data_IF_604011511209
#
_entry.id   IF_604011511209
#
_cell.length_a   1.000
_cell.length_b   1.000
_cell.length_c   1.000
_cell.angle_alpha   90.00
_cell.angle_beta   90.00
_cell.angle_gamma   90.00
#
_symmetry.space_group_name_H-M   'P 1'
#
loop_
_entity.id
_entity.type
_entity.pdbx_description
1 polymer ?
#
# COMPACT_ATOMS: atom_id res chain seq x y z
N UNK A 1 28.29 55.57 -7.24
CA UNK A 1 27.06 55.18 -6.96
C UNK A 1 26.53 54.35 -8.39
N UNK A 2 26.85 53.53 -9.00
CA UNK A 2 26.05 52.49 -9.83
C UNK A 2 25.56 51.24 -9.92
N UNK A 3 26.13 50.76 -8.47
CA UNK A 3 26.22 49.29 -8.39
C UNK A 3 24.64 48.93 -7.37
N UNK A 4 23.79 49.98 -6.95
CA UNK A 4 22.89 49.52 -5.82
C UNK A 4 21.73 49.25 -6.45
N UNK A 5 21.66 49.62 -7.79
CA UNK A 5 20.11 49.78 -8.23
C UNK A 5 19.89 48.78 -8.75
N UNK A 6 21.03 47.60 -9.74
CA UNK A 6 20.33 46.57 -10.23
C UNK A 6 20.27 45.10 -9.50
N UNK A 7 20.55 45.14 -8.42
CA UNK A 7 20.32 44.23 -7.41
C UNK A 7 18.98 44.06 -7.06
N UNK A 8 18.03 45.21 -6.99
CA UNK A 8 16.36 45.15 -6.29
C UNK A 8 16.13 44.66 -7.49
N UNK A 9 16.34 45.41 -8.53
CA UNK A 9 15.38 44.69 -10.03
C UNK A 9 15.36 43.34 -10.28
N UNK A 10 16.29 42.25 -9.93
CA UNK A 10 16.14 40.96 -10.34
C UNK A 10 15.55 40.19 -9.31
N UNK A 11 15.31 40.89 -8.07
CA UNK A 11 14.60 40.14 -7.05
C UNK A 11 12.96 40.09 -7.53
N UNK A 12 12.27 41.61 -8.02
CA UNK A 12 11.06 41.71 -7.99
C UNK A 12 10.33 40.72 -9.21
N UNK A 13 11.58 40.58 -10.41
CA UNK A 13 10.98 39.54 -11.68
C UNK A 13 10.37 38.56 -11.42
N UNK A 14 10.91 37.77 -10.59
CA UNK A 14 9.82 36.37 -10.02
C UNK A 14 8.22 36.22 -9.68
N UNK A 15 8.07 37.85 -8.75
CA UNK A 15 6.89 37.90 -8.38
C UNK A 15 6.02 38.68 -9.10
N UNK A 16 6.27 39.73 -10.00
CA UNK A 16 5.56 40.39 -11.41
C UNK A 16 5.00 38.68 -12.27
N UNK A 17 5.88 38.04 -12.41
CA UNK A 17 5.84 36.83 -13.01
C UNK A 17 4.63 35.73 -12.73
N UNK A 18 4.61 35.76 -11.12
CA UNK A 18 3.25 35.12 -10.42
C UNK A 18 2.19 35.86 -10.66
N UNK A 19 2.37 37.09 -10.37
CA UNK A 19 0.94 37.79 -10.71
C UNK A 19 0.39 37.52 -11.61
N UNK A 20 1.36 37.76 -12.94
CA UNK A 20 0.82 37.79 -14.38
C UNK A 20 0.32 36.50 -14.76
N UNK A 21 0.32 35.27 -14.20
CA UNK A 21 -0.09 33.80 -14.17
C UNK A 21 -1.14 34.12 -13.25
N UNK A 22 -1.19 34.01 -11.94
CA UNK A 22 -2.68 34.20 -11.57
C UNK A 22 -3.72 35.13 -11.88
N UNK A 23 -3.56 36.03 -12.71
CA UNK A 23 -4.56 36.62 -13.40
C UNK A 23 -4.94 36.30 -14.58
N UNK A 24 -4.26 35.65 -15.34
CA UNK A 24 -4.74 34.93 -16.54
C UNK A 24 -5.12 33.52 -16.27
N UNK A 25 -4.90 32.70 -14.97
CA UNK A 25 -5.78 31.41 -14.86
C UNK A 25 -7.28 31.77 -14.50
N UNK A 26 -7.13 33.20 -13.82
CA UNK A 26 -9.12 33.39 -13.14
C UNK A 26 -9.36 33.88 -14.51
N UNK A 27 -9.05 34.92 -15.64
CA UNK A 27 -10.13 35.06 -16.69
C UNK A 27 -10.69 33.63 -17.88
N UNK A 28 -10.07 32.89 -17.72
CA UNK A 28 -10.50 31.38 -18.15
C UNK A 28 -11.32 30.54 -18.10
N UNK A 29 -12.40 31.40 -17.10
CA UNK A 29 -13.34 29.94 -16.64
C UNK A 29 -14.74 30.90 -17.31
N UNK A 30 -15.18 29.55 -17.91
CA UNK A 30 -16.66 29.72 -18.72
C UNK A 30 -17.93 29.58 -17.71
N UNK A 31 -19.05 30.45 -17.76
CA UNK A 31 -20.18 30.48 -17.03
C UNK A 31 -20.78 29.03 -17.30
N UNK A 32 -21.12 28.45 -15.85
CA UNK A 32 -22.54 27.21 -16.22
C UNK A 32 -23.20 28.04 -16.39
N UNK A 33 -24.30 27.19 -17.61
CA UNK A 33 -26.12 28.19 -17.99
C UNK A 33 -26.17 27.20 -17.02
N UNK A 34 -27.31 28.37 -15.98
CA UNK A 34 -28.71 28.27 -15.26
C UNK A 34 -29.64 27.20 -16.22
N UNK A 35 -29.98 26.12 -15.22
CA UNK A 35 -31.84 25.77 -15.46
C UNK A 35 -32.76 26.52 -15.03
N UNK A 36 -33.51 26.35 -15.84
CA UNK A 36 -35.19 27.02 -15.89
C UNK A 36 -35.79 26.02 -15.34
N UNK A 37 -36.73 26.32 -14.39
CA UNK A 37 -37.87 24.79 -13.84
C UNK A 37 -39.13 25.10 -15.20
N UNK A 38 -39.27 23.75 -15.62
CA UNK A 38 -40.08 23.74 -16.29
C UNK A 38 -41.52 23.03 -15.30
N UNK A 39 -42.50 23.57 -15.37
CA UNK A 39 -43.75 23.32 -14.33
C UNK A 39 -44.66 22.26 -15.63
N UNK A 40 -45.25 21.57 -14.76
CA UNK A 40 -46.79 21.45 -14.78
C UNK A 40 -47.26 21.10 -15.75
N UNK A 41 -48.15 19.92 -15.52
CA UNK A 41 -49.53 19.64 -16.37
C UNK A 41 -49.58 18.52 -17.62
N UNK A 42 -50.39 17.56 -17.41
CA UNK A 42 -51.15 16.31 -18.41
C UNK A 42 -51.37 15.12 -18.27
N UNK A 43 -53.05 15.32 -17.37
CA UNK A 43 -53.38 13.84 -17.55
C UNK A 43 -54.00 13.07 -18.88
N UNK A 44 -53.29 11.97 -18.74
CA UNK A 44 -53.94 10.83 -20.23
C UNK A 44 -53.71 9.56 -19.95
N UNK A 45 -54.99 9.36 -19.95
CA UNK A 45 -55.14 7.32 -19.50
C UNK A 45 -54.35 7.01 -20.39
N UNK A 46 -53.59 5.50 -20.58
CA UNK A 46 -53.37 4.65 -21.42
C UNK A 46 -53.08 3.13 -20.43
N UNK A 47 -54.19 2.28 -20.88
CA UNK A 47 -53.83 0.87 -20.49
C UNK A 47 -52.47 0.09 -19.82
N UNK A 48 -53.06 -0.73 -18.97
CA UNK A 48 -51.95 -1.24 -18.14
C UNK A 48 -51.47 -2.60 -19.39
N UNK A 49 -49.83 -1.85 -19.86
CA UNK A 49 -49.08 -3.04 -20.74
C UNK A 49 -48.51 -4.33 -19.42
N UNK A 50 -48.34 -5.37 -19.93
CA UNK A 50 -47.66 -5.85 -18.55
C UNK A 50 -46.15 -5.61 -18.44
N UNK A 51 -46.18 -5.67 -17.12
CA UNK A 51 -45.04 -5.44 -16.53
C UNK A 51 -43.80 -6.56 -17.35
N UNK A 52 -42.96 -5.67 -17.94
CA UNK A 52 -41.56 -6.60 -17.89
C UNK A 52 -40.87 -6.21 -16.67
N UNK A 53 -40.72 -6.92 -15.65
CA UNK A 53 -39.61 -6.65 -14.33
C UNK A 53 -38.65 -6.10 -15.76
N UNK A 54 -38.02 -5.10 -14.15
CA UNK A 54 -36.85 -4.43 -14.63
C UNK A 54 -35.10 -5.76 -15.16
N UNK A 55 -34.26 -5.68 -15.79
CA UNK A 55 -33.42 -6.84 -15.86
C UNK A 55 -32.73 -6.67 -14.53
N UNK A 56 -32.94 -7.79 -13.75
CA UNK A 56 -32.08 -7.82 -12.95
C UNK A 56 -30.86 -7.47 -12.82
N UNK A 57 -30.43 -6.23 -12.34
CA UNK A 57 -29.25 -5.64 -12.27
C UNK A 57 -28.46 -7.18 -11.67
N UNK A 58 -27.27 -8.28 -12.16
CA UNK A 58 -26.49 -9.08 -11.88
C UNK A 58 -26.03 -8.10 -10.62
N UNK A 59 -25.59 -8.92 -9.06
CA UNK A 59 -25.63 -8.50 -8.44
C UNK A 59 -23.90 -7.66 -7.95
N UNK A 60 -24.07 -6.42 -8.26
CA UNK A 60 -22.66 -5.41 -8.41
C UNK A 60 -21.61 -6.44 -7.52
N UNK A 61 -20.31 -6.92 -8.77
CA UNK A 61 -19.47 -7.97 -8.43
C UNK A 61 -19.08 -7.39 -6.82
N UNK A 62 -19.02 -7.96 -5.82
CA UNK A 62 -19.03 -7.39 -4.40
C UNK A 62 -17.45 -7.00 -4.53
N UNK A 63 -16.77 -5.66 -4.75
CA UNK A 63 -15.36 -5.59 -4.76
C UNK A 63 -14.49 -6.01 -3.93
N UNK A 64 -13.62 -7.19 -4.19
CA UNK A 64 -12.54 -7.53 -3.70
C UNK A 64 -11.47 -6.79 -2.30
N UNK A 65 -11.67 -7.41 -1.04
CA UNK A 65 -11.21 -6.94 0.18
C UNK A 65 -9.43 -7.24 0.03
N UNK A 66 -9.01 -6.25 0.20
CA UNK A 66 -7.55 -6.22 0.20
C UNK A 66 -7.47 -6.13 1.61
N UNK A 67 -5.98 -7.20 2.03
CA UNK A 67 -5.43 -7.30 3.74
C UNK A 67 -4.32 -7.48 3.78
N UNK A 68 -4.11 -6.05 3.72
CA UNK A 68 -2.63 -5.34 3.59
C UNK A 68 -1.98 -5.83 5.03
N UNK A 69 -1.37 -7.16 5.14
CA UNK A 69 -0.39 -6.81 6.47
C UNK A 69 0.85 -6.32 6.53
N UNK A 70 0.47 -5.55 7.73
CA UNK A 70 1.88 -4.57 8.04
C UNK A 70 2.74 -5.15 9.32
N UNK A 71 3.84 -5.54 9.08
CA UNK A 71 4.81 -5.50 10.22
C UNK A 71 5.35 -4.44 10.96
N UNK A 72 5.45 -4.40 12.39
CA UNK A 72 5.77 -2.80 12.84
C UNK A 72 6.71 -3.37 13.65
N UNK A 73 6.95 -2.22 14.75
CA UNK A 73 7.90 -1.75 15.85
C UNK A 73 8.72 -1.34 16.47
N UNK A 74 8.72 -1.33 18.37
CA UNK A 74 8.83 -0.20 19.01
C UNK A 74 9.85 0.86 18.74
N UNK A 75 10.02 2.06 17.57
CA UNK A 75 11.35 3.04 17.62
C UNK A 75 10.78 4.19 17.08
N UNK A 76 11.72 5.04 17.98
CA UNK A 76 10.83 6.90 17.37
C UNK A 76 10.29 6.79 16.63
N UNK A 77 10.37 6.64 15.35
CA UNK A 77 9.51 7.17 14.23
C UNK A 77 8.28 6.13 13.91
N UNK A 78 8.10 5.11 15.11
CA UNK A 78 7.11 4.13 14.79
C UNK A 78 5.61 4.90 14.35
N UNK A 79 5.48 5.91 15.75
CA UNK A 79 3.96 6.27 15.10
C UNK A 79 4.07 7.17 14.28
N UNK A 80 4.98 7.71 13.83
CA UNK A 80 4.99 8.71 12.60
C UNK A 80 4.38 7.80 11.33
N UNK A 81 5.25 6.87 11.16
CA UNK A 81 5.32 5.99 9.80
C UNK A 81 4.36 5.22 9.74
N UNK A 82 3.37 4.84 11.07
CA UNK A 82 1.93 4.14 11.41
C UNK A 82 0.96 5.43 10.80
N UNK A 83 0.83 6.22 11.59
CA UNK A 83 0.01 7.53 10.67
C UNK A 83 -0.11 8.09 9.23
N UNK A 84 1.33 8.15 8.51
CA UNK A 84 1.34 8.49 7.01
C UNK A 84 0.67 7.16 6.56
N UNK A 85 0.73 5.95 6.80
CA UNK A 85 0.44 4.67 5.98
C UNK A 85 -1.16 5.11 6.40
N UNK A 86 -1.58 4.67 7.60
CA UNK A 86 -3.09 5.06 7.82
C UNK A 86 -3.95 6.10 6.75
N UNK A 87 -2.94 7.45 6.64
CA UNK A 87 -3.84 8.14 6.33
C UNK A 87 -3.84 7.89 4.45
N UNK A 88 -2.74 7.00 4.09
CA UNK A 88 -2.88 6.33 2.92
C UNK A 88 -4.20 5.24 2.99
N UNK A 89 -3.77 4.33 3.54
CA UNK A 89 -4.90 3.25 3.54
C UNK A 89 -6.46 3.70 3.55
N UNK A 90 -6.66 4.58 4.38
CA UNK A 90 -7.92 5.21 4.77
C UNK A 90 -8.88 5.97 3.36
N UNK A 91 -8.02 6.21 2.74
CA UNK A 91 -8.65 6.46 0.98
C UNK A 91 -8.99 4.96 0.39
N UNK A 92 -8.31 4.08 0.88
CA UNK A 92 -8.74 2.50 -0.16
C UNK A 92 -9.98 2.00 0.32
N UNK A 93 -10.86 1.72 -0.34
CA UNK A 93 -11.96 1.25 -0.19
C UNK A 93 -11.67 -0.31 -0.19
N UNK A 94 -12.39 -0.81 0.83
CA UNK A 94 -12.44 -2.15 1.65
C UNK A 94 -11.23 -2.47 1.32
N UNK A 95 -10.46 -2.08 2.43
CA UNK A 95 -8.92 -2.81 2.91
C UNK A 95 -9.25 -2.94 4.21
N UNK A 96 -8.36 -4.43 4.48
CA UNK A 96 -8.33 -4.41 6.10
C UNK A 96 -7.14 -4.76 6.48
N UNK A 97 -6.55 -3.83 7.03
CA UNK A 97 -5.58 -3.81 8.17
C UNK A 97 -5.06 -4.78 8.65
N UNK A 98 -4.35 -5.51 8.97
CA UNK A 98 -3.53 -6.41 9.24
C UNK A 98 -1.96 -6.28 10.07
N UNK A 99 -2.29 -5.38 11.11
CA UNK A 99 -0.77 -5.00 12.09
C UNK A 99 -0.66 -5.81 12.91
N UNK A 100 0.80 -6.25 12.76
CA UNK A 100 1.61 -7.16 13.28
C UNK A 100 2.69 -6.58 14.44
N UNK A 101 2.50 -6.40 15.46
CA UNK A 101 4.19 -5.56 16.34
C UNK A 101 4.57 -7.15 16.30
N UNK A 102 6.44 -6.35 16.10
CA UNK A 102 7.23 -7.55 16.75
C UNK A 102 7.64 -7.23 18.21
N UNK A 103 6.44 -7.99 19.05
CA UNK A 103 6.55 -7.91 20.34
C UNK A 103 5.62 -8.84 21.33
N UNK A 104 6.06 -9.23 22.39
CA UNK A 104 5.35 -10.29 23.13
C UNK A 104 4.07 -9.84 23.62
N UNK A 105 3.52 -8.72 23.83
CA UNK A 105 2.36 -8.07 23.91
C UNK A 105 1.92 -6.99 23.00
N UNK A 106 0.83 -6.69 23.13
CA UNK A 106 0.42 -5.30 21.95
C UNK A 106 1.01 -3.95 22.49
N UNK A 107 0.99 -3.02 22.31
CA UNK A 107 1.88 -1.82 22.82
C UNK A 107 0.45 -0.96 23.12
N UNK A 108 0.71 -0.13 24.56
CA UNK A 108 -0.77 0.84 24.24
C UNK A 108 -0.78 1.75 22.93
N UNK A 109 0.49 1.96 22.59
CA UNK A 109 0.86 3.19 21.77
C UNK A 109 0.01 2.58 20.46
N UNK A 110 0.12 1.73 20.22
CA UNK A 110 -0.39 1.00 19.13
C UNK A 110 -1.90 0.44 19.16
N UNK A 111 -2.37 0.18 20.28
CA UNK A 111 -3.74 -0.20 20.43
C UNK A 111 -4.27 1.04 20.40
N UNK A 112 -3.83 1.97 21.37
CA UNK A 112 -4.27 3.60 20.93
C UNK A 112 -4.94 3.74 19.62
N UNK A 113 -3.32 4.06 19.03
CA UNK A 113 -3.10 4.29 17.65
C UNK A 113 -4.25 3.55 16.73
N UNK A 114 -4.75 2.64 16.72
CA UNK A 114 -4.92 1.76 15.57
C UNK A 114 -7.07 1.95 15.83
N UNK A 115 -7.01 2.45 17.22
CA UNK A 115 -8.63 2.46 17.78
C UNK A 115 -8.98 3.66 17.31
N UNK A 116 -8.26 4.77 16.90
CA UNK A 116 -8.29 6.08 16.48
C UNK A 116 -8.24 6.47 14.84
N UNK A 117 -7.52 5.59 14.34
CA UNK A 117 -7.54 5.63 12.96
C UNK A 117 -8.41 5.51 11.95
N UNK A 118 -9.99 5.11 12.65
CA UNK A 118 -10.40 5.13 11.31
C UNK A 118 -10.83 4.14 10.63
N UNK A 119 -9.83 3.26 10.41
CA UNK A 119 -9.73 1.94 9.42
C UNK A 119 -10.43 0.77 10.02
N UNK A 120 -10.76 -0.37 9.10
CA UNK A 120 -10.93 -1.79 9.57
C UNK A 120 -9.74 -2.59 9.93
N UNK A 121 -9.01 -2.92 11.18
CA UNK A 121 -7.85 -3.19 11.36
C UNK A 121 -8.05 -4.54 12.67
N UNK A 122 -7.00 -5.77 12.33
CA UNK A 122 -6.61 -6.76 13.40
C UNK A 122 -5.29 -6.64 13.93
N UNK A 123 -5.55 -6.22 14.96
CA UNK A 123 -3.77 -6.14 15.43
C UNK A 123 -3.83 -7.16 16.58
N UNK A 124 -2.22 -7.67 15.73
CA UNK A 124 -1.57 -8.88 16.39
C UNK A 124 -0.49 -8.70 16.89
N UNK A 125 0.23 -9.28 17.52
CA UNK A 125 1.66 -9.70 17.81
C UNK A 125 2.58 -10.93 17.61
N UNK A 126 3.45 -10.77 17.81
CA UNK A 126 4.35 -11.94 18.09
C UNK A 126 6.27 -11.25 17.71
N UNK A 127 7.11 -11.55 18.78
CA UNK A 127 8.34 -11.34 19.13
C UNK A 127 9.49 -12.21 18.16
N UNK A 128 9.83 -11.79 17.66
CA UNK A 128 10.76 -12.24 16.66
C UNK A 128 11.91 -12.48 18.00
N UNK A 129 12.53 -13.70 17.85
CA UNK A 129 13.48 -14.38 19.13
C UNK A 129 14.96 -13.46 19.16
N UNK A 130 15.47 -12.96 19.91
CA UNK A 130 16.36 -12.22 19.97
C UNK A 130 18.00 -12.41 18.76
N UNK A 131 18.06 -13.99 19.21
CA UNK A 131 18.89 -14.71 17.88
C UNK A 131 19.07 -13.92 16.72
N UNK A 132 18.09 -13.26 16.10
CA UNK A 132 17.35 -13.52 14.74
C UNK A 132 17.11 -11.81 14.63
N UNK A 133 17.59 -10.93 15.85
CA UNK A 133 17.38 -9.26 15.39
C UNK A 133 18.56 -9.32 15.16
N UNK A 134 20.00 -9.37 14.25
CA UNK A 134 20.71 -9.39 13.93
C UNK A 134 20.81 -8.54 12.21
N UNK A 135 22.16 -7.57 12.12
CA UNK A 135 22.20 -6.69 10.85
C UNK A 135 22.17 -8.13 10.31
N UNK A 136 21.78 -7.74 8.86
CA UNK A 136 21.61 -8.74 7.51
C UNK A 136 20.65 -9.87 7.95
N UNK A 137 20.17 -9.85 9.02
CA UNK A 137 19.06 -10.93 8.69
C UNK A 137 17.88 -10.56 8.26
N UNK A 138 16.90 -11.24 7.66
CA UNK A 138 15.51 -11.16 7.05
C UNK A 138 14.74 -10.54 8.55
N UNK A 139 13.79 -9.47 8.60
CA UNK A 139 12.94 -8.63 9.68
C UNK A 139 11.55 -9.36 9.31
N UNK A 140 10.71 -9.49 10.03
CA UNK A 140 9.13 -9.15 9.93
C UNK A 140 8.80 -10.79 9.49
N UNK A 141 9.72 -11.72 9.76
CA UNK A 141 9.47 -13.36 8.83
C UNK A 141 7.86 -13.69 9.89
N UNK A 142 8.06 -13.78 11.51
CA UNK A 142 7.31 -14.24 11.84
C UNK A 142 6.30 -13.63 12.04
N UNK A 143 6.51 -12.03 11.55
CA UNK A 143 4.62 -11.23 11.71
C UNK A 143 4.13 -11.13 10.44
N UNK A 144 4.53 -11.57 9.48
CA UNK A 144 3.89 -11.62 8.63
C UNK A 144 3.20 -13.01 8.21
N UNK A 145 4.03 -14.27 8.60
CA UNK A 145 3.67 -15.39 9.05
C UNK A 145 2.30 -15.38 9.99
N UNK A 146 2.56 -14.77 11.27
CA UNK A 146 1.54 -14.87 12.32
C UNK A 146 0.15 -13.73 11.32
N UNK A 147 0.49 -12.72 10.46
CA UNK A 147 -0.59 -12.77 9.65
C UNK A 147 -1.46 -13.50 8.42
N UNK A 148 -0.57 -14.05 7.98
CA UNK A 148 -0.88 -15.76 7.07
C UNK A 148 -1.68 -16.89 7.75
N UNK A 149 -1.22 -16.78 9.33
CA UNK A 149 -2.20 -17.79 10.37
C UNK A 149 -3.36 -17.34 10.54
N UNK A 150 -3.53 -15.91 10.88
CA UNK A 150 -5.10 -15.18 11.10
C UNK A 150 -5.46 -15.13 10.00
N UNK A 151 -5.14 -14.55 9.03
CA UNK A 151 -5.28 -14.71 7.73
C UNK A 151 -6.93 -16.47 7.29
N UNK A 152 -6.09 -17.37 7.36
CA UNK A 152 -5.97 -18.58 7.14
C UNK A 152 -7.27 -19.06 8.03
N UNK A 153 -7.16 -18.94 9.50
CA UNK A 153 -7.90 -18.90 10.53
C UNK A 153 -9.80 -18.48 10.42
N UNK A 154 -9.38 -17.35 9.96
CA UNK A 154 -10.62 -16.39 10.06
C UNK A 154 -11.32 -16.80 9.08
N UNK A 155 -10.80 -17.67 7.93
CA UNK A 155 -11.57 -17.82 6.71
C UNK A 155 -12.00 -19.41 6.14
N UNK A 156 -11.55 -19.94 7.32
CA UNK A 156 -11.86 -21.42 7.15
C UNK A 156 -13.27 -22.03 7.43
N UNK A 157 -13.78 -20.87 8.24
CA UNK A 157 -15.37 -20.89 8.35
C UNK A 157 -16.27 -20.85 7.44
N UNK A 158 -15.68 -19.76 6.71
CA UNK A 158 -16.62 -18.70 5.75
C UNK A 158 -17.50 -19.33 4.58
N UNK A 159 -18.35 -19.38 4.08
CA UNK A 159 -18.63 -19.98 2.31
C UNK A 159 -17.92 -19.90 1.56
N UNK A 160 -17.19 -20.07 0.55
CA UNK A 160 -16.86 -20.01 -0.51
C UNK A 160 -17.28 -19.44 -1.73
N UNK A 161 -17.11 -18.78 -3.02
CA UNK A 161 -15.56 -18.34 -3.18
C UNK A 161 -15.63 -16.91 -1.89
N UNK A 162 -14.38 -16.72 -1.83
CA UNK A 162 -14.03 -15.28 -0.61
C UNK A 162 -13.02 -14.68 -1.67
N UNK A 163 -13.58 -13.43 -2.26
CA UNK A 163 -13.33 -12.63 -2.85
C UNK A 163 -11.99 -11.61 -2.09
N UNK A 164 -10.83 -11.43 -2.32
CA UNK A 164 -10.18 -10.80 -1.64
C UNK A 164 -8.37 -10.85 -2.35
N UNK A 165 -7.71 -9.84 -1.88
CA UNK A 165 -5.96 -10.15 -1.85
C UNK A 165 -5.38 -9.57 -0.83
N UNK A 166 -4.26 -10.46 -0.34
CA UNK A 166 -3.26 -10.23 -0.15
C UNK A 166 -2.45 -8.92 -0.70
N UNK A 167 -1.71 -8.29 -0.01
CA UNK A 167 -0.56 -7.83 0.36
C UNK A 167 0.21 -7.52 1.76
N UNK A 168 1.46 -7.69 0.79
CA UNK A 168 2.92 -7.42 2.67
C UNK A 168 2.88 -5.95 2.22
N UNK A 169 2.63 -4.73 3.27
CA UNK A 169 3.22 -3.69 3.30
C UNK A 169 3.80 -3.27 4.29
N UNK A 170 5.42 -3.45 4.45
CA UNK A 170 6.10 -2.67 5.21
C UNK A 170 5.86 -0.96 5.83
N UNK A 171 6.14 -0.98 7.02
CA UNK A 171 5.50 0.16 7.47
C UNK A 171 6.46 2.08 7.10
N UNK A 172 7.43 1.86 6.97
CA UNK A 172 8.23 2.65 6.11
C UNK A 172 8.30 3.06 4.84
N UNK A 173 7.59 1.97 4.11
CA UNK A 173 7.30 2.30 2.85
C UNK A 173 6.36 3.26 2.18
N UNK A 174 6.47 3.48 0.33
CA UNK A 174 5.32 4.63 0.16
C UNK A 174 4.50 4.19 -1.05
N UNK A 175 3.13 4.41 -0.90
CA UNK A 175 2.50 3.52 -1.75
C UNK A 175 1.29 4.95 -2.24
N UNK A 176 1.57 4.26 -3.61
CA UNK A 176 0.08 4.92 -4.72
C UNK A 176 -1.10 4.44 -4.42
N UNK A 177 -2.14 5.44 -4.72
CA UNK A 177 -3.66 4.58 -4.10
C UNK A 177 -4.03 3.94 -5.72
N UNK A 178 -3.10 4.43 -6.65
CA UNK A 178 -3.43 3.60 -8.15
C UNK A 178 -2.94 2.29 -8.23
N UNK A 179 -1.92 1.96 -6.97
CA UNK A 179 -1.20 0.48 -6.88
C UNK A 179 -2.61 -0.62 -6.31
N UNK A 180 -3.27 0.27 -5.37
CA UNK A 180 -4.31 -0.42 -4.39
C UNK A 180 -5.74 -1.16 -5.57
N UNK A 181 -5.72 -0.15 -6.40
CA UNK A 181 -6.90 -0.38 -7.75
C UNK A 181 -5.86 -1.68 -8.53
N UNK A 182 -4.85 -1.48 -8.76
CA UNK A 182 -3.77 -2.67 -9.81
C UNK A 182 -4.20 -4.43 -8.83
N UNK A 183 -4.01 -4.47 -7.78
CA UNK A 183 -3.87 -5.18 -6.96
C UNK A 183 -5.31 -6.10 -6.62
N UNK A 184 -6.35 -5.23 -6.81
CA UNK A 184 -7.67 -5.67 -6.66
C UNK A 184 -8.42 -6.55 -7.42
N UNK A 185 -7.49 -7.12 -8.72
CA UNK A 185 -8.28 -8.06 -9.82
C UNK A 185 -7.63 -8.82 -10.23
N UNK A 186 -6.14 -9.12 -8.71
CA UNK A 186 -5.38 -10.37 -8.78
C UNK A 186 -6.08 -11.67 -8.67
N UNK A 187 -5.67 -12.71 -9.60
CA UNK A 187 -6.67 -14.18 -9.83
C UNK A 187 -5.50 -15.42 -9.21
N UNK A 188 -4.31 -14.99 -9.25
CA UNK A 188 -3.43 -15.59 -8.78
C UNK A 188 -2.05 -15.19 -7.63
N UNK A 189 -0.94 -14.29 -8.79
CA UNK A 189 -0.39 -13.47 -8.13
C UNK A 189 0.17 -12.95 -8.78
N UNK A 190 -0.36 -11.17 -8.35
CA UNK A 190 0.37 -10.03 -9.40
C UNK A 190 1.57 -9.41 -9.20
N UNK A 191 1.84 -8.98 -10.10
CA UNK A 191 3.12 -8.66 -10.06
C UNK A 191 3.31 -6.99 -10.22
N UNK A 192 4.57 -6.15 -9.54
CA UNK A 192 4.56 -4.73 -10.89
C UNK A 192 6.53 -4.35 -10.36
N UNK A 193 6.81 -3.12 -10.58
CA UNK A 193 7.69 -2.29 -10.14
C UNK A 193 8.24 -2.23 -8.94
N UNK A 194 9.28 -1.83 -8.52
CA UNK A 194 9.46 -1.22 -6.64
C UNK A 194 10.24 -0.56 -6.94
N UNK A 195 10.37 0.95 -7.03
CA UNK A 195 11.53 1.72 -7.08
C UNK A 195 12.21 1.88 -5.59
N UNK A 196 13.09 2.57 -5.38
CA UNK A 196 14.26 2.96 -4.32
C UNK A 196 14.67 1.44 -3.97
N UNK A 197 14.80 0.18 -4.35
CA UNK A 197 15.03 -0.93 -4.15
C UNK A 197 16.58 -2.00 -4.99
N UNK A 198 16.97 -2.59 -4.06
CA UNK A 198 18.20 -3.73 -4.54
C UNK A 198 19.15 -2.88 -5.13
N UNK A 199 19.26 -1.68 -4.61
CA UNK A 199 20.65 -0.25 -4.99
C UNK A 199 20.78 0.18 -6.17
N UNK A 200 19.03 0.54 -6.84
CA UNK A 200 19.00 0.63 -7.80
C UNK A 200 17.34 2.18 -7.76
N UNK A 201 17.46 2.52 -9.14
CA UNK A 201 16.33 3.53 -8.89
C UNK A 201 15.19 2.97 -8.69
N UNK A 202 14.78 1.57 -9.47
CA UNK A 202 14.12 0.46 -9.66
C UNK A 202 14.28 -0.91 -9.88
N UNK A 203 13.49 -1.72 -8.99
CA UNK A 203 13.86 -3.02 -9.95
C UNK A 203 12.47 -3.29 -10.43
N UNK A 204 11.98 -4.20 -11.16
CA UNK A 204 10.86 -4.59 -12.32
C UNK A 204 10.84 -6.07 -12.95
N UNK A 205 9.67 -6.99 -12.76
CA UNK A 205 9.38 -7.77 -13.66
C UNK A 205 9.83 -7.29 -15.18
N UNK A 206 10.57 -8.30 -15.93
CA UNK A 206 10.47 -7.50 -16.98
C UNK A 206 9.26 -8.75 -17.85
N UNK A 207 8.77 -7.96 -18.78
CA UNK A 207 7.63 -8.59 -19.56
C UNK A 207 7.20 -8.20 -21.08
N UNK A 208 7.19 -9.33 -21.45
CA UNK A 208 6.60 -9.86 -22.97
C UNK A 208 5.57 -10.79 -23.42
N UNK A 209 5.00 -9.95 -24.31
CA UNK A 209 3.19 -10.20 -25.16
C UNK A 209 2.69 -10.70 -23.43
N UNK A 210 2.26 -9.71 -22.58
CA UNK A 210 1.55 -10.11 -20.98
C UNK A 210 1.88 -11.25 -20.44
N UNK A 211 3.04 -11.46 -20.44
CA UNK A 211 4.00 -12.63 -19.79
C UNK A 211 5.10 -11.90 -19.68
N UNK A 212 5.75 -12.48 -17.74
CA UNK A 212 6.80 -12.43 -17.30
C UNK A 212 7.81 -13.05 -17.58
N UNK A 213 9.14 -12.64 -17.89
CA UNK A 213 10.15 -14.00 -18.94
C UNK A 213 11.40 -13.54 -17.95
N UNK A 214 11.48 -12.80 -17.15
CA UNK A 214 12.80 -12.01 -16.11
C UNK A 214 12.48 -11.28 -15.36
N UNK A 215 13.66 -10.66 -14.76
CA UNK A 215 13.59 -9.93 -13.97
C UNK A 215 15.02 -8.78 -14.34
N UNK A 216 14.49 -7.53 -13.82
CA UNK A 216 15.54 -6.37 -13.72
C UNK A 216 15.95 -6.09 -12.67
N UNK A 217 16.64 -6.21 -12.05
CA UNK A 217 17.56 -6.43 -10.67
C UNK A 217 18.79 -6.62 -10.65
N UNK A 218 19.24 -5.41 -9.63
CA UNK A 218 20.94 -5.31 -9.21
C UNK A 218 21.41 -6.50 -8.33
N UNK A 219 20.59 -7.27 -7.33
CA UNK A 219 21.05 -8.13 -6.73
C UNK A 219 20.43 -9.61 -7.03
N UNK A 220 21.22 -10.44 -7.16
CA UNK A 220 21.22 -12.12 -7.42
C UNK A 220 19.74 -12.54 -8.46
N UNK A 221 19.88 -11.91 -9.39
CA UNK A 221 19.23 -11.65 -10.81
C UNK A 221 18.63 -13.83 -11.01
N UNK A 222 19.88 -14.32 -10.48
CA UNK A 222 19.68 -15.87 -10.32
C UNK A 222 17.88 -16.72 -9.52
N UNK A 223 17.82 -15.56 -8.66
CA UNK A 223 16.66 -16.11 -8.14
C UNK A 223 15.32 -16.23 -8.71
N UNK A 224 14.45 -17.27 -8.43
CA UNK A 224 13.55 -17.84 -9.62
C UNK A 224 12.31 -16.31 -9.55
N UNK A 225 12.55 -16.19 -8.21
CA UNK A 225 11.16 -14.61 -7.80
C UNK A 225 12.40 -13.71 -7.72
N UNK A 226 12.96 -13.12 -8.56
CA UNK A 226 14.16 -11.86 -8.35
C UNK A 226 12.99 -10.37 -8.15
N UNK A 227 12.44 -10.41 -7.05
CA UNK A 227 11.54 -9.33 -6.61
C UNK A 227 11.39 -8.90 -5.19
N UNK A 228 11.35 -7.55 -4.96
CA UNK A 228 11.05 -7.33 -3.41
C UNK A 228 9.90 -7.64 -2.57
N UNK A 229 9.19 -7.45 -1.53
CA UNK A 229 8.14 -8.12 -0.86
C UNK A 229 7.30 -6.95 -0.86
N UNK A 230 7.76 -5.68 -1.51
CA UNK A 230 6.38 -4.88 -1.82
C UNK A 230 5.91 -5.16 -3.13
N UNK A 231 6.59 -5.50 -3.96
CA UNK A 231 6.33 -5.90 -5.60
C UNK A 231 5.63 -6.86 -6.12
N UNK A 232 4.64 -7.89 -5.03
CA UNK A 232 3.56 -8.70 -5.65
C UNK A 232 2.46 -8.45 -4.27
N UNK A 233 1.29 -9.02 -5.05
CA UNK A 233 0.11 -9.70 -4.00
C UNK A 233 -0.42 -11.14 -4.53
N UNK A 234 -0.84 -11.80 -3.98
CA UNK A 234 -1.46 -13.27 -4.06
C UNK A 234 -2.83 -12.89 -3.63
N UNK A 235 -3.67 -13.69 -4.25
CA UNK A 235 -5.18 -13.76 -3.89
C UNK A 235 -5.66 -14.42 -2.91
N UNK A 236 -6.34 -14.08 -1.91
CA UNK A 236 -6.81 -14.69 -0.79
C UNK A 236 -7.27 -16.57 -1.24
N UNK A 237 -7.83 -16.51 -1.93
CA UNK A 237 -8.09 -18.28 -2.77
C UNK A 237 -6.60 -18.71 -3.25
N UNK A 238 -5.80 -18.68 -3.45
CA UNK A 238 -4.31 -18.94 -3.67
C UNK A 238 -3.49 -19.25 -2.44
N UNK A 239 -3.88 -18.20 -1.11
CA UNK A 239 -3.30 -18.72 0.18
C UNK A 239 -4.03 -19.25 0.65
N UNK A 240 -5.15 -19.70 0.59
CA UNK A 240 -5.97 -20.76 1.07
C UNK A 240 -5.53 -21.95 0.54
N UNK A 241 -5.70 -21.97 -1.10
CA UNK A 241 -5.29 -23.30 -1.10
C UNK A 241 -3.80 -23.76 -0.79
N UNK A 242 -3.00 -23.34 -0.59
CA UNK A 242 -1.72 -23.78 0.27
C UNK A 242 -1.69 -23.26 2.27
N UNK A 243 -2.43 -24.08 2.73
CA UNK A 243 -2.24 -23.87 3.68
C UNK A 243 -0.71 -23.49 4.82
N UNK A 244 0.61 -24.58 3.87
CA UNK A 244 1.48 -25.10 4.24
C UNK A 244 2.41 -23.89 4.25
N UNK A 245 2.27 -22.80 2.73
CA UNK A 245 2.78 -21.92 2.25
C UNK A 245 3.00 -20.91 3.26
N UNK A 246 4.43 -20.97 4.31
CA UNK A 246 5.19 -19.39 4.44
C UNK A 246 6.25 -19.38 4.56
N UNK A 247 6.68 -17.93 4.70
CA UNK A 247 7.99 -17.12 5.05
C UNK A 247 8.92 -18.10 5.58
N UNK A 248 10.09 -18.56 4.79
CA UNK A 248 10.65 -19.45 5.70
C UNK A 248 12.09 -18.60 6.29
N UNK A 249 12.38 -18.28 7.35
CA UNK A 249 13.60 -18.15 7.97
C UNK A 249 14.71 -18.92 8.13
N UNK A 250 14.64 -20.21 8.17
CA UNK A 250 16.07 -21.06 7.75
C UNK A 250 16.15 -21.38 6.51
N UNK A 251 17.40 -21.81 6.01
CA UNK A 251 17.55 -22.06 5.24
C UNK A 251 16.96 -21.28 3.86
N UNK A 252 16.59 -20.24 3.67
CA UNK A 252 16.87 -18.61 2.77
C UNK A 252 18.21 -17.92 3.06
N UNK A 253 18.52 -17.96 1.81
CA UNK A 253 20.07 -17.26 1.65
C UNK A 253 19.63 -15.46 1.86
N UNK A 254 19.96 -14.74 2.50
CA UNK A 254 19.96 -13.01 2.61
C UNK A 254 19.06 -12.74 1.29
N UNK A 255 17.69 -12.31 1.33
CA UNK A 255 16.97 -11.95 -0.12
C UNK A 255 16.18 -12.98 -0.57
N UNK A 256 16.29 -14.27 -0.24
CA UNK A 256 15.58 -15.30 -0.62
C UNK A 256 14.19 -15.55 -0.35
N UNK A 257 14.12 -14.65 1.11
CA UNK A 257 12.15 -15.21 1.42
C UNK A 257 11.38 -14.89 0.66
N UNK A 258 11.29 -13.93 -0.35
CA UNK A 258 10.32 -13.42 -1.48
C UNK A 258 9.91 -14.81 -2.40
N UNK A 259 11.14 -15.25 -2.90
CA UNK A 259 11.29 -16.23 -3.43
C UNK A 259 11.14 -17.60 -3.64
N UNK A 260 11.37 -17.96 -2.24
CA UNK A 260 10.99 -19.06 -1.19
C UNK A 260 9.56 -19.44 -1.06
N UNK A 261 8.84 -18.05 -0.51
CA UNK A 261 7.19 -18.15 -0.59
C UNK A 261 6.68 -18.26 -1.74
N UNK A 262 6.94 -17.42 -2.92
CA UNK A 262 6.11 -17.55 -4.17
C UNK A 262 6.05 -18.69 -4.77
N UNK A 263 7.48 -19.82 -4.80
CA UNK A 263 7.71 -21.13 -5.32
C UNK A 263 6.97 -21.68 -4.83
N UNK A 264 6.24 -21.80 -3.35
CA UNK A 264 5.18 -22.43 -2.98
C UNK A 264 3.70 -22.58 -3.57
N UNK A 265 3.25 -21.49 -4.22
CA UNK A 265 2.15 -21.05 -4.41
C UNK A 265 2.18 -20.49 -6.48
N UNK A 266 2.85 -20.24 -6.49
CA UNK A 266 3.09 -19.96 -8.04
C UNK A 266 3.85 -20.36 -8.88
N UNK A 267 3.78 -20.16 -10.49
CA UNK A 267 5.30 -20.00 -11.00
C UNK A 267 5.51 -18.72 -12.01
N UNK A 268 6.62 -18.98 -12.75
CA UNK A 268 6.86 -17.19 -13.31
C UNK A 268 5.57 -17.19 -14.36
N UNK A 269 5.05 -17.86 -15.49
CA UNK A 269 4.24 -18.36 -16.75
C UNK A 269 2.85 -17.28 -15.75
N UNK A 270 2.70 -17.81 -14.64
CA UNK A 270 1.18 -17.80 -13.99
C UNK A 270 1.31 -16.27 -13.07
N UNK A 271 2.42 -15.40 -13.20
CA UNK A 271 2.28 -13.90 -12.59
C UNK A 271 1.28 -13.12 -13.72
N UNK A 272 0.93 -11.94 -12.82
CA UNK A 272 0.06 -10.94 -13.47
C UNK A 272 0.88 -10.26 -13.78
N UNK A 273 1.63 -9.66 -14.86
CA UNK A 273 1.87 -8.23 -14.78
C UNK A 273 0.49 -6.86 -15.01
N UNK A 274 1.38 -6.04 -13.72
CA UNK A 274 0.14 -5.33 -13.65
C UNK A 274 1.39 -3.40 -13.71
N UNK A 275 0.34 -2.78 -13.10
CA UNK A 275 1.30 -1.12 -13.70
C UNK A 275 2.24 -0.85 -14.98
N UNK A 276 0.81 -1.20 -15.89
CA UNK A 276 0.89 -0.97 -17.56
C UNK A 276 1.89 -2.12 -17.53
N UNK A 277 1.98 -3.57 -17.86
CA UNK A 277 2.91 -4.21 -18.06
C UNK A 277 4.34 -3.82 -17.51
N UNK A 278 4.74 -3.82 -16.24
CA UNK A 278 5.74 -3.43 -15.28
C UNK A 278 6.55 -2.35 -15.83
N UNK A 279 5.80 -0.70 -16.19
CA UNK A 279 6.52 0.34 -17.07
C UNK A 279 6.31 0.84 -15.95
N UNK A 280 5.51 1.15 -14.87
CA UNK A 280 4.68 2.42 -13.94
C UNK A 280 5.48 2.01 -12.12
N UNK A 281 5.87 2.93 -11.35
CA UNK A 281 6.25 2.78 -10.28
C UNK A 281 5.50 3.09 -9.46
N UNK A 282 4.46 2.29 -9.13
CA UNK A 282 3.53 2.53 -7.75
C UNK A 282 3.52 2.39 -6.24
N UNK A 283 5.13 2.04 -6.12
CA UNK A 283 5.57 1.62 -4.60
C UNK A 283 6.96 2.09 -4.91
N UNK A 284 7.34 2.05 -3.23
CA UNK A 284 8.55 2.81 -2.81
C UNK A 284 8.76 2.09 -2.12
N UNK A 285 10.20 1.52 -1.97
CA UNK A 285 10.96 0.89 -0.52
C UNK A 285 11.97 2.41 0.04
N UNK A 286 11.01 3.07 0.53
CA UNK A 286 12.05 4.62 1.21
C UNK A 286 12.25 3.96 2.62
N UNK A 287 13.12 4.54 3.31
CA UNK A 287 13.16 4.09 4.80
C UNK A 287 13.32 5.57 5.62
N UNK A 288 12.74 5.83 6.70
CA UNK A 288 13.19 7.08 7.53
C UNK A 288 14.75 7.26 8.12
N UNK A 289 15.71 8.02 8.36
CA UNK A 289 16.77 8.03 8.92
C UNK A 289 16.93 7.73 9.89
N UNK A 290 17.89 7.46 11.03
CA UNK A 290 17.95 7.36 12.05
C UNK A 290 17.82 8.55 12.92
N UNK A 291 16.56 8.87 13.72
CA UNK A 291 16.32 9.93 14.70
C UNK A 291 17.37 10.23 15.40
N UNK A 292 18.20 11.57 15.49
CA UNK A 292 19.19 12.14 16.59
C UNK A 292 18.68 12.58 17.71
N UNK A 293 18.86 11.98 18.71
CA UNK A 293 18.47 12.25 19.55
C UNK A 293 19.60 12.80 21.09
N UNK A 294 20.35 13.64 20.10
CA UNK A 294 21.42 13.76 20.73
C UNK A 294 21.54 14.70 22.06
N UNK A 295 20.28 15.97 21.68
CA UNK A 295 19.83 16.44 22.98
C UNK A 295 19.03 16.35 23.73
N UNK A 296 18.29 15.48 23.92
CA UNK A 296 17.47 14.52 24.21
C UNK A 296 17.93 14.74 25.92
N UNK A 297 17.05 15.51 26.78
CA UNK A 297 17.66 15.81 28.45
C UNK A 297 17.39 14.55 28.93
N UNK A 298 18.82 14.11 29.90
CA UNK A 298 19.21 13.19 30.56
C UNK A 298 18.60 13.21 32.35
N UNK A 299 18.02 14.36 32.60
CA UNK A 299 18.25 15.01 34.19
C UNK A 299 17.12 15.81 34.16
N UNK A 300 17.13 16.73 32.97
CA UNK A 300 15.94 17.54 33.27
C UNK A 300 15.10 17.41 32.55
N UNK A 301 14.37 16.69 32.50
CA UNK A 301 13.35 16.00 31.95
C UNK A 301 12.02 17.03 31.87
N UNK A 302 10.89 16.93 31.13
CA UNK A 302 9.99 17.74 31.07
C UNK A 302 8.73 17.22 31.80
N UNK A 303 8.23 17.91 32.58
CA UNK A 303 6.85 17.87 33.28
C UNK A 303 6.02 17.09 32.86
N UNK A 304 5.74 16.93 31.70
CA UNK A 304 4.60 16.62 30.88
C UNK A 304 5.19 15.14 30.20
N UNK A 305 4.74 14.04 30.05
CA UNK A 305 4.96 13.29 29.47
C UNK A 305 4.21 12.92 27.69
N UNK A 306 5.26 13.39 26.57
CA UNK A 306 4.66 13.67 25.55
C UNK A 306 4.97 12.10 24.99
N UNK A 307 4.18 11.77 23.99
CA UNK A 307 3.69 10.69 23.27
C UNK A 307 4.52 11.07 21.39
N UNK A 308 5.01 10.67 21.40
CA UNK A 308 6.18 10.69 20.48
C UNK A 308 6.19 9.32 19.20
#
# INVERSE_FOLDING_TARGET
MKSLLFGRFLLLLPWVLIVIIVLDIDSSRPPLPALAPRGGGGSGGARPAAGRAPPRQAPEAAVPTIYAITPTYSRPVQKAELTRLANTFRQVARLHWILVEDAAARSELVSRFVAGAGLPCTHLHVPTPRRYKRPGLPRATEQRNAGLAWLRQRHQHLPPPQSGVLFFADDDNTYSLELFQEMRTTRKVSVWPVGLVGGRRYERPVVENGKVVGWYTGWRADRPFAIDMAGFAVSLQVILSHPKAVFKRRGSQPGMQESDFLKQITTVEELEPKANNCTKVLVWHTRTEKVNLANEPKYHLDTVSIEV
#
